data_IF_180616966269
#
_entry.id   IF_180616966269
#
_cell.length_a   1.000
_cell.length_b   1.000
_cell.length_c   1.000
_cell.angle_alpha   90.00
_cell.angle_beta   90.00
_cell.angle_gamma   90.00
#
_symmetry.space_group_name_H-M   'P 1'
#
loop_
_entity.id
_entity.type
_entity.pdbx_description
1 polymer ?
#
# COMPACT_ATOMS: atom_id res chain seq x y z
N UNK A 1 -35.90 -33.59 -5.34
CA UNK A 1 -36.31 -32.54 -5.94
C UNK A 1 -36.18 -31.73 -6.02
N UNK A 2 -35.70 -30.76 -6.18
CA UNK A 2 -35.30 -29.25 -6.29
C UNK A 2 -34.11 -28.28 -6.88
N UNK A 3 -34.02 -28.39 -7.77
CA UNK A 3 -32.96 -27.43 -8.73
C UNK A 3 -33.02 -26.17 -8.24
N UNK A 4 -31.74 -25.71 -7.86
CA UNK A 4 -31.81 -24.57 -7.55
C UNK A 4 -30.94 -23.89 -8.65
N UNK A 5 -31.16 -22.96 -9.28
CA UNK A 5 -30.76 -22.31 -10.67
C UNK A 5 -29.96 -21.34 -10.22
N UNK A 6 -28.65 -21.34 -10.29
CA UNK A 6 -27.74 -20.33 -10.14
C UNK A 6 -27.36 -19.54 -11.14
N UNK A 7 -28.18 -18.29 -10.93
CA UNK A 7 -28.17 -17.21 -12.38
C UNK A 7 -26.77 -16.32 -11.98
N UNK A 8 -26.08 -16.65 -12.91
CA UNK A 8 -24.47 -16.01 -12.98
C UNK A 8 -24.83 -14.38 -13.44
N UNK A 9 -25.09 -13.15 -12.93
CA UNK A 9 -25.15 -12.10 -13.67
C UNK A 9 -23.95 -11.44 -14.44
N UNK A 10 -23.95 -12.00 -15.49
CA UNK A 10 -22.83 -10.72 -16.17
C UNK A 10 -22.77 -9.12 -15.91
N UNK A 11 -21.41 -8.32 -15.50
CA UNK A 11 -21.66 -7.29 -15.33
C UNK A 11 -21.00 -7.11 -16.31
N UNK A 12 -22.06 -6.22 -17.30
CA UNK A 12 -21.29 -5.60 -18.46
C UNK A 12 -21.14 -4.51 -17.97
N UNK A 13 -19.28 -4.18 -18.69
CA UNK A 13 -19.03 -2.84 -18.21
C UNK A 13 -18.92 -2.41 -19.39
N UNK A 14 -19.75 -1.26 -19.26
CA UNK A 14 -20.35 0.28 -19.85
C UNK A 14 -18.78 1.15 -19.99
N UNK A 15 -18.15 0.91 -20.95
CA UNK A 15 -17.44 1.82 -21.96
C UNK A 15 -18.16 2.86 -22.28
N UNK A 16 -18.05 4.05 -21.45
CA UNK A 16 -18.40 5.36 -22.16
C UNK A 16 -17.19 5.62 -23.21
N UNK A 17 -17.64 5.61 -23.75
CA UNK A 17 -16.69 6.37 -25.43
C UNK A 17 -16.72 7.91 -25.40
N UNK A 18 -16.47 8.56 -25.01
CA UNK A 18 -16.64 10.01 -25.23
C UNK A 18 -15.83 10.50 -26.44
N UNK A 19 -16.92 9.88 -27.88
CA UNK A 19 -16.74 10.89 -28.81
C UNK A 19 -16.49 12.16 -28.55
N UNK A 20 -15.36 12.81 -29.20
CA UNK A 20 -15.16 14.27 -29.01
C UNK A 20 -15.73 14.38 -30.62
N UNK A 21 -17.17 14.95 -30.76
CA UNK A 21 -17.47 15.65 -31.97
C UNK A 21 -16.84 16.49 -32.09
N UNK A 22 -16.05 16.51 -33.09
CA UNK A 22 -15.42 17.78 -34.28
C UNK A 22 -16.68 18.23 -34.50
N UNK A 23 -17.05 19.86 -34.02
CA UNK A 23 -17.60 20.65 -34.65
C UNK A 23 -17.21 20.74 -35.97
N UNK A 24 -17.35 20.58 -37.45
CA UNK A 24 -16.97 21.04 -38.29
C UNK A 24 -17.39 22.73 -38.82
N UNK A 25 -17.00 23.89 -38.13
CA UNK A 25 -17.87 24.80 -39.01
C UNK A 25 -17.83 25.15 -40.19
N UNK A 26 -18.79 24.51 -41.31
CA UNK A 26 -19.09 25.14 -42.34
C UNK A 26 -19.13 26.03 -42.66
N UNK A 27 -17.97 27.08 -42.53
CA UNK A 27 -17.97 28.28 -43.37
C UNK A 27 -19.03 28.33 -44.56
N UNK A 28 -20.72 28.92 -44.08
CA UNK A 28 -21.61 29.32 -45.48
C UNK A 28 -21.35 30.38 -45.61
N UNK A 29 -20.17 30.08 -47.10
CA UNK A 29 -19.81 31.41 -47.88
C UNK A 29 -21.27 32.09 -48.34
N UNK A 30 -21.36 33.31 -47.97
CA UNK A 30 -22.57 34.24 -48.20
C UNK A 30 -22.03 34.85 -49.82
N UNK A 31 -23.19 34.70 -50.57
CA UNK A 31 -23.33 35.14 -52.10
C UNK A 31 -22.72 36.50 -52.06
N UNK A 32 -21.49 36.41 -52.76
CA UNK A 32 -20.39 37.82 -53.00
C UNK A 32 -22.08 38.83 -54.13
N UNK A 33 -21.91 39.57 -53.64
CA UNK A 33 -23.20 40.82 -54.30
C UNK A 33 -22.84 40.98 -55.81
N UNK A 34 -23.22 41.09 -57.06
CA UNK A 34 -23.09 41.09 -57.78
C UNK A 34 -21.54 42.41 -58.37
N UNK A 35 -20.78 42.59 -58.74
CA UNK A 35 -20.19 43.55 -59.53
C UNK A 35 -20.91 45.11 -59.54
N UNK A 36 -21.22 45.97 -58.87
CA UNK A 36 -21.68 46.86 -59.33
C UNK A 36 -20.92 47.85 -59.98
N UNK A 37 -21.04 48.39 -61.14
CA UNK A 37 -20.56 48.96 -62.04
C UNK A 37 -19.94 50.14 -61.42
N UNK A 38 -18.63 50.52 -60.94
CA UNK A 38 -18.59 51.73 -59.95
C UNK A 38 -17.56 52.43 -61.56
N UNK A 39 -18.32 53.44 -61.65
CA UNK A 39 -17.64 54.63 -62.02
C UNK A 39 -16.36 54.47 -61.39
N UNK A 40 -15.50 54.93 -62.26
CA UNK A 40 -13.88 54.78 -61.76
C UNK A 40 -13.97 56.20 -61.30
N UNK A 41 -14.32 56.76 -59.90
CA UNK A 41 -13.91 57.63 -59.36
C UNK A 41 -12.13 57.43 -58.97
N UNK A 42 -11.51 58.31 -59.70
CA UNK A 42 -9.89 58.39 -59.56
C UNK A 42 -9.95 59.11 -58.71
N UNK A 43 -9.40 58.23 -57.08
CA UNK A 43 -9.44 58.95 -55.56
C UNK A 43 -8.12 59.72 -55.92
N UNK A 44 -8.06 61.00 -55.47
CA UNK A 44 -7.60 61.74 -55.77
C UNK A 44 -6.36 61.55 -54.25
N UNK A 45 -5.55 60.94 -54.57
CA UNK A 45 -4.75 61.01 -52.93
C UNK A 45 -4.55 62.17 -52.48
N UNK A 46 -4.88 63.04 -51.36
CA UNK A 46 -4.62 64.08 -50.70
C UNK A 46 -3.42 63.98 -50.52
N UNK A 47 -2.45 65.04 -50.63
CA UNK A 47 -0.91 65.18 -49.81
C UNK A 47 -0.48 64.62 -48.67
N UNK A 48 0.36 63.63 -48.28
CA UNK A 48 0.53 62.86 -46.76
C UNK A 48 0.66 64.04 -46.14
N UNK A 49 -0.11 64.14 -45.01
CA UNK A 49 -0.84 64.68 -43.64
C UNK A 49 0.76 64.94 -43.20
N UNK A 50 1.19 65.90 -42.00
CA UNK A 50 2.07 65.36 -41.39
C UNK A 50 2.58 64.41 -40.90
N UNK A 51 3.91 63.43 -40.29
CA UNK A 51 4.08 62.36 -40.01
C UNK A 51 3.45 62.44 -38.78
N UNK A 52 1.89 61.88 -38.51
CA UNK A 52 1.48 61.42 -37.07
C UNK A 52 3.23 61.22 -35.79
N UNK A 53 3.01 61.79 -35.18
CA UNK A 53 3.97 61.12 -34.21
C UNK A 53 3.91 59.86 -33.57
N UNK A 54 4.93 58.81 -33.92
CA UNK A 54 4.73 57.04 -33.91
C UNK A 54 4.60 57.21 -32.32
N UNK A 55 3.63 57.55 -31.78
CA UNK A 55 3.63 56.43 -30.31
C UNK A 55 4.04 55.65 -29.91
N UNK A 56 5.35 55.64 -29.71
CA UNK A 56 6.52 53.96 -29.35
C UNK A 56 4.90 53.51 -28.16
N UNK A 57 3.88 52.55 -28.33
CA UNK A 57 3.85 51.49 -27.14
C UNK A 57 4.24 51.51 -25.91
N UNK A 58 4.25 52.30 -24.70
CA UNK A 58 5.09 51.47 -23.82
C UNK A 58 5.73 50.39 -23.86
N UNK A 59 6.91 49.77 -23.01
CA UNK A 59 7.04 48.40 -23.35
C UNK A 59 5.83 47.80 -21.83
N UNK A 60 4.67 47.36 -22.53
CA UNK A 60 3.71 46.40 -21.77
C UNK A 60 5.34 45.66 -20.70
N UNK A 61 5.06 46.06 -19.23
CA UNK A 61 5.31 45.81 -18.22
C UNK A 61 4.80 44.58 -18.65
N UNK A 62 5.48 43.33 -18.84
CA UNK A 62 5.06 41.93 -18.39
C UNK A 62 5.09 42.22 -17.13
N UNK A 63 3.46 41.76 -16.82
CA UNK A 63 3.16 41.93 -15.74
C UNK A 63 3.67 40.08 -15.62
N UNK A 64 4.70 39.90 -14.09
CA UNK A 64 5.58 39.05 -13.81
C UNK A 64 4.16 37.97 -13.65
N UNK A 65 3.89 36.85 -14.12
CA UNK A 65 2.84 35.81 -14.17
C UNK A 65 2.97 35.44 -12.89
N UNK A 66 1.83 35.48 -12.10
CA UNK A 66 2.00 35.50 -10.04
C UNK A 66 2.79 33.77 -10.40
N UNK A 67 4.04 33.33 -9.82
CA UNK A 67 4.47 32.09 -9.92
C UNK A 67 3.57 30.84 -9.09
N UNK A 68 2.81 30.03 -10.38
CA UNK A 68 2.81 28.78 -9.63
C UNK A 68 3.50 28.17 -8.66
N UNK A 69 3.02 28.03 -7.18
CA UNK A 69 3.92 27.41 -6.13
C UNK A 69 3.42 25.87 -6.45
N UNK A 70 5.20 25.33 -6.79
CA UNK A 70 4.95 24.20 -7.17
C UNK A 70 4.19 23.24 -5.49
N UNK A 71 3.43 23.05 -5.55
CA UNK A 71 2.77 22.30 -4.32
C UNK A 71 3.08 20.76 -4.90
N UNK A 72 4.14 20.37 -5.74
CA UNK A 72 4.45 18.90 -6.12
C UNK A 72 5.10 18.24 -4.75
N UNK A 73 5.92 18.80 -3.61
CA UNK A 73 6.70 18.24 -3.08
C UNK A 73 5.74 17.96 -1.94
N UNK A 74 4.54 18.83 -1.64
CA UNK A 74 3.45 18.28 -0.19
C UNK A 74 3.16 17.15 -0.74
N UNK A 75 2.59 17.24 -2.19
CA UNK A 75 1.89 16.00 -2.31
C UNK A 75 2.49 14.25 -2.78
N UNK A 76 3.88 14.77 -3.15
CA UNK A 76 4.79 13.35 -2.47
C UNK A 76 4.83 13.68 -0.96
N UNK A 77 5.07 14.07 -0.10
CA UNK A 77 5.49 13.91 1.36
C UNK A 77 3.71 13.81 1.44
N UNK A 78 3.02 14.01 2.03
CA UNK A 78 2.11 13.36 1.99
C UNK A 78 1.41 12.10 1.52
N UNK A 79 1.43 11.56 0.39
CA UNK A 79 1.64 10.48 -0.65
C UNK A 79 2.90 9.47 0.18
N UNK A 80 3.98 9.86 0.11
CA UNK A 80 5.11 8.73 1.17
C UNK A 80 4.49 8.60 2.51
N UNK A 81 3.64 9.79 3.52
CA UNK A 81 3.36 9.58 5.02
C UNK A 81 2.54 9.03 4.66
N UNK A 82 1.38 8.66 4.00
CA UNK A 82 -0.39 7.56 4.04
C UNK A 82 0.53 6.44 3.32
N UNK A 83 1.39 6.14 2.65
CA UNK A 83 2.14 4.98 2.01
C UNK A 83 2.95 4.39 3.28
N UNK A 84 3.26 4.80 4.06
CA UNK A 84 4.32 4.14 5.56
C UNK A 84 3.57 4.45 6.37
N UNK A 85 2.37 5.22 6.73
CA UNK A 85 1.22 5.32 7.92
C UNK A 85 0.62 3.82 7.25
N UNK A 86 0.25 3.21 6.08
CA UNK A 86 -0.34 1.80 5.78
C UNK A 86 0.13 0.85 5.89
N UNK A 87 1.42 1.23 5.61
CA UNK A 87 2.60 0.09 5.42
C UNK A 87 2.54 -0.49 7.77
N UNK A 88 2.62 0.69 8.23
CA UNK A 88 2.90 0.32 9.54
C UNK A 88 1.49 -0.26 10.46
N UNK A 89 0.38 -0.31 9.24
CA UNK A 89 -0.79 -0.47 10.17
C UNK A 89 -1.12 -1.95 9.55
N UNK A 90 -0.53 -2.36 8.31
CA UNK A 90 -0.67 -3.93 7.95
C UNK A 90 0.14 -4.59 8.59
N UNK A 91 1.67 -4.21 9.08
CA UNK A 91 2.66 -4.80 10.00
C UNK A 91 2.21 -5.13 11.25
N UNK A 92 1.49 -4.21 12.05
CA UNK A 92 0.87 -4.72 13.45
C UNK A 92 -0.52 -5.57 13.00
N UNK A 93 -1.08 -5.20 12.14
CA UNK A 93 -2.57 -6.47 12.01
C UNK A 93 -2.17 -7.72 11.98
N UNK A 94 -1.29 -7.78 10.99
CA UNK A 94 -0.21 -8.59 10.77
C UNK A 94 0.27 -9.51 11.69
N UNK A 95 0.72 -9.02 12.89
CA UNK A 95 1.37 -9.56 13.98
C UNK A 95 -0.27 -9.94 15.29
N UNK A 96 -1.60 -9.12 14.96
CA UNK A 96 -2.12 -9.27 15.73
C UNK A 96 -2.81 -11.34 15.53
N UNK A 97 -2.84 -11.01 14.29
CA UNK A 97 -3.21 -11.99 13.51
C UNK A 97 -2.82 -13.58 13.80
N UNK A 98 -1.07 -13.11 13.77
CA UNK A 98 -0.23 -14.42 14.26
C UNK A 98 -0.19 -14.45 15.58
N UNK A 99 -0.61 -13.47 16.64
CA UNK A 99 -0.67 -13.70 17.99
C UNK A 99 -2.16 -14.47 18.55
N UNK A 100 -3.17 -14.22 17.46
CA UNK A 100 -4.17 -14.65 18.07
C UNK A 100 -4.71 -16.03 17.26
N UNK A 101 -3.50 -16.77 16.73
CA UNK A 101 -3.50 -18.06 16.07
C UNK A 101 -3.17 -18.95 17.24
N UNK A 102 -4.37 -19.89 17.16
CA UNK A 102 -4.05 -21.36 17.63
C UNK A 102 -3.34 -22.07 17.89
N UNK A 103 -2.26 -22.19 17.13
CA UNK A 103 -0.57 -22.27 17.31
C UNK A 103 -0.14 -22.19 18.27
N UNK A 104 -0.18 -20.27 18.37
CA UNK A 104 0.67 -19.96 18.96
C UNK A 104 0.34 -19.78 20.56
N UNK A 105 -1.02 -19.63 20.90
CA UNK A 105 -0.62 -20.34 21.77
C UNK A 105 -0.83 -21.42 22.01
N UNK A 106 -0.84 -22.85 21.35
CA UNK A 106 -0.32 -23.83 21.97
C UNK A 106 0.97 -24.21 22.62
N UNK A 107 2.02 -23.43 21.47
CA UNK A 107 3.33 -23.24 21.44
C UNK A 107 3.65 -23.13 22.71
N UNK A 108 2.66 -21.86 22.81
CA UNK A 108 3.21 -21.05 24.33
C UNK A 108 2.75 -22.03 25.78
N UNK A 109 1.81 -22.70 25.65
CA UNK A 109 1.33 -23.90 26.57
C UNK A 109 2.17 -25.10 27.24
N UNK A 110 2.84 -25.61 25.72
CA UNK A 110 4.01 -26.89 25.71
C UNK A 110 4.97 -26.28 26.27
N UNK A 111 5.44 -24.75 25.97
CA UNK A 111 6.42 -24.12 26.56
C UNK A 111 6.74 -24.09 28.36
N UNK A 112 5.48 -24.00 28.60
CA UNK A 112 5.05 -23.52 30.13
C UNK A 112 5.09 -24.78 30.79
N UNK A 113 4.63 -26.06 30.24
CA UNK A 113 4.62 -26.91 30.45
C UNK A 113 6.10 -28.11 31.04
N UNK A 114 7.01 -27.52 30.11
CA UNK A 114 8.16 -28.02 30.15
C UNK A 114 8.91 -27.14 31.08
N UNK A 115 9.57 -28.42 32.37
CA UNK A 115 9.91 -28.41 33.27
C UNK A 115 11.59 -27.82 33.41
N UNK A 116 12.52 -28.27 32.10
CA UNK A 116 13.46 -27.65 31.42
C UNK A 116 13.68 -25.97 31.72
N UNK A 117 12.98 -25.62 31.27
CA UNK A 117 12.33 -24.12 30.25
C UNK A 117 12.08 -23.52 31.70
N UNK A 118 11.08 -24.42 32.75
CA UNK A 118 10.49 -23.61 33.87
C UNK A 118 12.51 -23.19 34.72
N UNK A 119 13.05 -24.23 34.97
CA UNK A 119 14.56 -24.39 35.72
C UNK A 119 15.21 -23.35 35.03
N UNK A 120 15.44 -22.97 33.70
CA UNK A 120 16.51 -22.45 32.99
C UNK A 120 15.52 -20.85 32.94
N UNK A 121 14.57 -20.36 32.60
CA UNK A 121 13.78 -19.58 32.55
C UNK A 121 13.04 -19.09 33.61
N UNK A 122 12.62 -19.83 34.54
CA UNK A 122 11.93 -19.68 35.52
C UNK A 122 10.03 -19.67 35.03
N UNK A 123 9.64 -19.71 36.46
CA UNK A 123 7.92 -20.26 36.18
C UNK A 123 6.68 -19.42 35.47
N UNK A 124 7.28 -18.14 35.90
CA UNK A 124 6.30 -17.02 34.85
C UNK A 124 7.02 -17.04 33.51
N UNK A 125 6.80 -17.75 32.58
CA UNK A 125 6.75 -17.56 31.26
C UNK A 125 5.86 -16.83 30.27
N UNK A 126 6.02 -15.88 30.05
CA UNK A 126 5.42 -15.31 28.93
C UNK A 126 5.92 -14.04 27.68
N UNK A 127 5.20 -13.86 26.87
CA UNK A 127 5.81 -13.41 25.60
C UNK A 127 6.30 -11.81 26.49
N UNK A 128 7.46 -11.36 25.87
CA UNK A 128 8.38 -10.68 26.28
C UNK A 128 7.27 -9.05 25.55
N UNK A 129 7.12 -7.93 26.26
CA UNK A 129 6.10 -6.70 25.87
C UNK A 129 7.11 -5.94 25.09
N UNK A 130 6.34 -5.84 24.00
CA UNK A 130 7.19 -4.91 23.03
C UNK A 130 6.22 -2.82 23.35
N UNK A 131 6.90 -1.86 23.58
CA UNK A 131 6.64 -0.56 24.14
C UNK A 131 5.94 -0.36 22.91
N UNK A 132 6.18 -0.21 21.69
CA UNK A 132 5.74 0.43 20.64
C UNK A 132 4.31 -0.83 20.20
N UNK A 133 4.21 -1.74 20.52
CA UNK A 133 3.02 -2.63 20.15
C UNK A 133 2.00 -2.78 21.37
N UNK A 134 1.99 -1.44 22.27
CA UNK A 134 0.48 -1.44 23.75
C UNK A 134 1.34 -2.82 24.56
N UNK A 135 2.14 -3.06 24.28
CA UNK A 135 2.76 -4.39 25.43
C UNK A 135 2.43 -5.75 24.20
N UNK A 136 2.26 -6.23 23.46
CA UNK A 136 2.10 -6.92 22.60
C UNK A 136 3.54 -7.74 22.39
N UNK A 137 3.85 -8.83 22.26
CA UNK A 137 4.74 -9.25 21.72
C UNK A 137 4.66 -9.22 19.75
N UNK A 138 6.11 -9.06 19.39
CA UNK A 138 6.14 -9.42 17.64
C UNK A 138 6.68 -11.04 17.69
N UNK A 139 6.23 -11.58 16.65
CA UNK A 139 5.77 -12.48 16.16
C UNK A 139 6.42 -12.69 14.82
N UNK A 140 8.16 -13.39 14.67
CA UNK A 140 8.32 -13.11 13.42
C UNK A 140 8.01 -14.62 12.30
N UNK A 141 8.26 -14.87 11.27
CA UNK A 141 8.16 -16.20 10.48
C UNK A 141 6.24 -15.70 9.83
N UNK A 142 6.53 -17.34 9.43
CA UNK A 142 4.99 -17.53 9.00
C UNK A 142 3.81 -18.23 9.52
N UNK A 143 2.64 -18.32 9.41
CA UNK A 143 2.02 -19.70 9.35
C UNK A 143 0.95 -19.47 8.21
N UNK A 144 1.58 -20.77 7.48
CA UNK A 144 0.82 -20.95 6.13
C UNK A 144 -0.27 -22.05 6.39
N UNK A 145 -1.25 -22.52 7.29
CA UNK A 145 -1.59 -23.59 7.12
C UNK A 145 -2.29 -24.36 5.97
N UNK A 146 -2.86 -23.50 4.46
CA UNK A 146 -3.55 -24.25 3.71
C UNK A 146 -1.67 -24.77 2.63
N UNK A 147 -1.12 -24.41 2.64
CA UNK A 147 0.72 -25.42 2.36
C UNK A 147 1.29 -26.25 3.03
N UNK A 148 0.40 -25.63 4.33
CA UNK A 148 1.05 -27.46 5.24
C UNK A 148 2.51 -26.71 6.28
N UNK A 149 3.06 -25.51 6.09
CA UNK A 149 3.79 -24.90 6.65
C UNK A 149 3.70 -24.00 7.54
N UNK A 150 4.36 -23.78 9.21
CA UNK A 150 4.61 -23.25 9.93
C UNK A 150 6.19 -22.97 10.68
N UNK A 151 6.58 -21.90 10.57
CA UNK A 151 7.86 -21.47 10.86
C UNK A 151 7.77 -20.25 11.71
N UNK A 152 7.83 -20.09 13.03
CA UNK A 152 7.78 -18.62 13.92
C UNK A 152 8.47 -18.82 14.82
N UNK A 153 9.17 -17.73 14.97
CA UNK A 153 10.06 -17.41 16.30
C UNK A 153 9.69 -15.91 17.11
N UNK A 154 9.59 -15.86 18.30
CA UNK A 154 9.53 -14.84 19.61
C UNK A 154 9.97 -15.11 20.29
N UNK A 155 9.66 -14.05 21.00
CA UNK A 155 10.74 -13.72 22.73
C UNK A 155 9.81 -14.34 23.36
N UNK A 156 10.26 -15.09 24.60
CA UNK A 156 9.81 -15.25 25.67
C UNK A 156 10.72 -14.61 26.85
N UNK A 157 9.30 -14.20 27.84
CA UNK A 157 10.47 -13.47 29.38
C UNK A 157 9.84 -14.56 30.28
N UNK A 158 11.03 -15.08 30.88
CA UNK A 158 10.54 -15.76 32.07
C UNK A 158 11.29 -15.06 33.62
N UNK A 159 10.89 -15.22 35.14
CA UNK A 159 11.05 -14.31 36.01
C UNK A 159 13.01 -14.26 36.02
N UNK A 160 13.68 -15.52 35.70
CA UNK A 160 15.12 -15.35 35.83
C UNK A 160 15.92 -15.31 34.73
N UNK A 161 15.14 -14.95 33.53
CA UNK A 161 15.63 -14.85 31.84
C UNK A 161 15.14 -14.60 31.14
N UNK A 162 15.51 -14.62 29.92
CA UNK A 162 14.44 -14.43 28.87
C UNK A 162 14.89 -15.44 27.40
N UNK A 163 14.55 -15.71 26.24
CA UNK A 163 15.01 -16.26 25.24
C UNK A 163 14.18 -16.61 23.59
N UNK A 164 14.67 -16.73 23.15
CA UNK A 164 13.86 -16.75 21.90
C UNK A 164 13.46 -18.07 21.57
N UNK A 165 11.89 -18.27 21.31
CA UNK A 165 11.33 -19.90 20.36
C UNK A 165 11.61 -19.61 19.57
N UNK A 166 12.05 -20.92 18.91
CA UNK A 166 11.79 -21.26 17.39
C UNK A 166 11.26 -22.63 17.17
N UNK A 167 10.27 -22.23 16.25
CA UNK A 167 9.57 -23.71 15.94
C UNK A 167 8.91 -23.42 14.82
N UNK A 168 9.15 -24.55 13.98
CA UNK A 168 9.13 -24.99 12.55
C UNK A 168 8.10 -26.70 12.55
N UNK A 169 7.33 -26.45 12.22
CA UNK A 169 6.64 -27.48 11.81
C UNK A 169 5.98 -27.85 10.07
N UNK A 170 6.20 -28.89 9.84
CA UNK A 170 5.56 -29.38 8.26
C UNK A 170 4.35 -29.87 8.07
N UNK A 171 3.24 -29.90 7.25
CA UNK A 171 2.42 -31.14 6.94
C UNK A 171 2.37 -31.43 5.72
N UNK A 172 2.93 -32.66 5.09
CA UNK A 172 2.80 -33.52 4.01
C UNK A 172 2.05 -33.77 3.08
N UNK A 173 1.05 -34.18 3.53
CA UNK A 173 -0.71 -33.88 3.04
C UNK A 173 -2.14 -33.16 3.48
N UNK A 174 -2.64 -32.78 3.00
CA UNK A 174 -3.86 -32.11 3.45
C UNK A 174 -4.36 -33.21 4.04
N UNK A 175 -4.80 -32.72 5.32
CA UNK A 175 -6.03 -33.51 6.21
C UNK A 175 -4.46 -34.82 7.85
N UNK A 176 -3.66 -34.45 7.48
CA UNK A 176 -2.74 -35.17 7.83
C UNK A 176 -1.86 -34.32 9.42
N UNK A 177 -1.84 -34.17 10.64
CA UNK A 177 -1.17 -33.72 11.36
C UNK A 177 0.05 -33.09 11.30
N UNK A 178 0.25 -32.01 12.06
CA UNK A 178 1.29 -31.26 11.51
C UNK A 178 2.50 -31.76 12.45
N UNK A 179 3.53 -32.21 11.68
CA UNK A 179 4.47 -32.26 12.62
C UNK A 179 5.78 -31.70 12.43
N UNK A 180 6.04 -31.24 14.38
CA UNK A 180 7.33 -30.09 14.87
C UNK A 180 8.66 -31.25 14.03
N UNK A 181 8.93 -29.82 13.49
CA UNK A 181 10.76 -30.13 13.09
C UNK A 181 11.16 -29.62 14.16
N UNK A 182 11.30 -29.01 14.36
CA UNK A 182 12.39 -27.95 15.29
C UNK A 182 11.21 -27.03 16.04
N UNK A 183 11.66 -27.59 17.15
CA UNK A 183 11.61 -26.86 18.28
C UNK A 183 12.00 -26.56 19.41
N UNK A 184 12.55 -25.14 19.68
CA UNK A 184 13.70 -25.17 20.77
C UNK A 184 13.53 -23.56 21.28
N UNK A 185 14.45 -23.81 22.36
CA UNK A 185 14.61 -22.19 23.37
C UNK A 185 15.86 -21.84 23.10
N UNK A 186 16.19 -20.96 22.69
CA UNK A 186 17.92 -20.16 23.05
C UNK A 186 17.67 -19.26 23.79
N UNK A 187 18.08 -19.82 25.07
CA UNK A 187 17.80 -18.82 25.87
C UNK A 187 19.28 -17.42 25.98
N UNK A 188 18.98 -16.39 26.41
CA UNK A 188 20.10 -15.71 26.51
C UNK A 188 21.35 -15.46 26.94
N UNK A 189 21.22 -16.15 27.86
CA UNK A 189 22.54 -17.00 28.68
C UNK A 189 23.48 -17.85 27.81
N UNK A 190 22.94 -18.15 26.20
CA UNK A 190 23.90 -18.98 25.44
C UNK A 190 22.82 -20.36 25.55
N UNK A 191 21.96 -20.94 26.57
CA UNK A 191 21.37 -22.37 26.74
C UNK A 191 20.65 -22.55 25.85
N UNK A 192 20.98 -23.98 24.65
CA UNK A 192 19.59 -24.00 23.78
C UNK A 192 19.15 -25.52 24.77
N UNK A 193 17.44 -25.09 24.80
CA UNK A 193 16.87 -26.22 25.54
C UNK A 193 15.83 -26.55 23.84
N UNK A 194 15.81 -28.05 24.09
CA UNK A 194 14.94 -28.77 22.99
C UNK A 194 13.32 -29.17 23.21
N UNK A 195 12.58 -28.63 23.13
CA UNK A 195 11.28 -29.05 23.45
C UNK A 195 10.72 -30.25 23.06
N UNK A 196 11.12 -30.47 21.97
CA UNK A 196 11.18 -31.71 20.94
C UNK A 196 11.78 -32.92 21.45
N UNK A 197 11.05 -34.02 22.10
CA UNK A 197 11.75 -35.36 22.56
C UNK A 197 13.04 -35.97 21.49
N UNK A 198 14.00 -35.77 21.48
CA UNK A 198 14.73 -36.70 20.59
C UNK A 198 14.04 -37.89 20.52
N UNK A 199 14.41 -38.30 19.38
CA UNK A 199 14.16 -39.74 19.13
C UNK A 199 15.70 -40.51 19.75
N UNK A 200 15.49 -41.31 20.64
CA UNK A 200 16.52 -41.79 20.95
C UNK A 200 17.06 -42.84 20.36
#
# INVERSE_FOLDING_TARGET
MSMLALRTRTLTSNRVLFAARRAHTTHTELPRPPPTAESSHVQTFSAPSKPRPYYARPPQQHSELPQIQKRWPYILAFAALGVSGWAAFLLVAMNQERLSSSVVKQILQTVRENGDLKNALGDALRFEPIWYLNGDPWISGSINLPQGNVDLSFRLKGHRGSGTVYFTSIRKTKGEPFTPLRFRVICDDGKVINVLPQPS
#
